data_IF_459186491909
#
_entry.id   IF_459186491909
#
_cell.length_a   1.000
_cell.length_b   1.000
_cell.length_c   1.000
_cell.angle_alpha   90.00
_cell.angle_beta   90.00
_cell.angle_gamma   90.00
#
_symmetry.space_group_name_H-M   'P 1'
#
loop_
_entity.id
_entity.type
_entity.pdbx_description
1 polymer ?
#
# COMPACT_ATOMS: atom_id res chain seq x y z
N UNK A 1 17.59 47.79 -8.37
CA UNK A 1 17.40 47.47 -7.04
C UNK A 1 16.47 45.95 -7.74
N UNK A 2 16.60 44.96 -7.97
CA UNK A 2 15.75 43.53 -8.23
C UNK A 2 15.50 43.52 -6.57
N UNK A 3 14.04 43.13 -6.71
CA UNK A 3 13.28 42.67 -5.13
C UNK A 3 12.78 40.97 -5.37
N UNK A 4 12.78 40.69 -4.40
CA UNK A 4 12.47 39.21 -4.44
C UNK A 4 11.24 39.11 -3.06
N UNK A 5 9.47 38.42 -3.65
CA UNK A 5 8.61 38.69 -2.95
C UNK A 5 8.38 37.23 -2.82
N UNK A 6 8.33 36.95 -1.33
CA UNK A 6 7.60 36.05 -0.78
C UNK A 6 6.44 35.83 -0.53
N UNK A 7 5.26 34.95 -1.14
CA UNK A 7 4.08 34.66 -0.67
C UNK A 7 3.91 33.71 0.32
N UNK A 8 4.11 33.56 1.41
CA UNK A 8 3.96 32.54 2.42
C UNK A 8 2.54 32.20 2.73
N UNK A 9 1.25 33.15 2.60
CA UNK A 9 -0.42 32.86 2.58
C UNK A 9 -0.79 33.32 1.09
N UNK A 10 -1.71 32.56 0.94
CA UNK A 10 -1.97 33.24 -0.71
C UNK A 10 -2.59 31.92 -1.60
N UNK A 11 -2.83 32.37 -3.09
CA UNK A 11 -3.13 31.52 -3.90
C UNK A 11 -2.02 29.97 -3.93
N UNK A 12 -1.37 30.69 -4.43
CA UNK A 12 0.02 29.99 -4.67
C UNK A 12 1.10 30.32 -3.61
N UNK A 13 1.48 29.98 -2.79
CA UNK A 13 2.91 30.27 -1.62
C UNK A 13 4.14 29.77 -2.60
N UNK A 14 5.01 30.79 -2.43
CA UNK A 14 6.34 30.63 -2.99
C UNK A 14 7.08 31.83 -3.26
N UNK A 15 8.28 31.65 -4.11
CA UNK A 15 9.36 32.95 -3.95
C UNK A 15 9.35 33.39 -5.68
N UNK A 16 8.86 35.08 -5.79
CA UNK A 16 8.52 35.83 -6.80
C UNK A 16 9.79 36.10 -7.44
N UNK A 17 10.07 36.86 -8.66
CA UNK A 17 11.30 37.82 -9.00
C UNK A 17 10.71 39.51 -9.48
N UNK A 18 8.78 39.19 -9.61
CA UNK A 18 8.10 39.71 -9.84
C UNK A 18 7.02 40.35 -8.46
N UNK A 19 6.69 41.83 -8.90
CA UNK A 19 6.18 41.97 -8.37
C UNK A 19 4.21 41.68 -8.57
N UNK A 20 3.96 42.06 -9.53
CA UNK A 20 2.80 41.38 -10.58
C UNK A 20 2.08 40.03 -10.01
N UNK A 21 3.36 39.10 -10.35
CA UNK A 21 2.68 37.75 -9.87
C UNK A 21 2.51 37.38 -8.35
N UNK A 22 3.55 37.83 -7.40
CA UNK A 22 3.08 38.02 -6.43
C UNK A 22 2.01 38.42 -5.43
N UNK A 23 1.37 39.67 -6.21
CA UNK A 23 0.37 40.66 -5.97
C UNK A 23 -1.05 39.70 -6.50
N UNK A 24 -0.83 38.81 -7.69
CA UNK A 24 -1.90 37.93 -8.05
C UNK A 24 -2.09 36.74 -7.29
N UNK A 25 -1.38 36.39 -6.32
CA UNK A 25 -1.46 35.67 -5.54
C UNK A 25 -2.16 35.84 -4.02
N UNK A 26 -1.43 37.27 -3.57
CA UNK A 26 -2.42 37.45 -2.31
C UNK A 26 -3.32 38.53 -2.65
N UNK A 27 -3.34 39.19 -3.68
CA UNK A 27 -5.08 40.17 -3.91
C UNK A 27 -6.21 39.70 -3.60
N UNK A 28 -6.98 39.79 -3.06
CA UNK A 28 -8.18 39.61 -2.41
C UNK A 28 -7.74 38.32 -1.70
N UNK A 29 -7.23 37.60 -1.72
CA UNK A 29 -7.24 36.45 -0.46
C UNK A 29 -7.32 36.71 0.87
N UNK A 30 -8.02 35.75 1.75
CA UNK A 30 -7.65 36.16 2.86
C UNK A 30 -7.02 36.02 4.09
N UNK A 31 -6.50 36.53 4.77
CA UNK A 31 -5.34 36.35 5.83
C UNK A 31 -3.85 36.23 5.02
N UNK A 32 -3.86 36.70 3.36
CA UNK A 32 -2.60 36.41 3.19
C UNK A 32 -1.36 37.30 3.38
N UNK A 33 0.06 36.58 3.51
CA UNK A 33 1.29 36.47 3.99
C UNK A 33 2.22 36.51 2.70
N UNK A 34 2.61 38.15 2.92
CA UNK A 34 3.93 38.03 2.01
C UNK A 34 5.05 39.22 2.58
N UNK A 35 6.67 39.39 1.76
CA UNK A 35 7.19 40.05 2.15
C UNK A 35 8.52 39.85 0.89
N UNK A 36 8.77 41.30 0.96
CA UNK A 36 9.75 41.50 0.09
C UNK A 36 11.33 41.37 0.54
N UNK A 37 12.24 41.03 -0.22
CA UNK A 37 13.44 41.27 0.06
C UNK A 37 14.63 41.54 -0.30
N UNK A 38 15.54 41.93 -0.33
CA UNK A 38 16.56 42.24 -1.16
C UNK A 38 17.53 41.35 -1.98
N UNK A 39 17.86 40.14 -1.55
CA UNK A 39 18.22 38.94 -2.07
C UNK A 39 17.40 37.98 -2.13
N UNK A 40 17.57 36.56 -3.61
CA UNK A 40 17.35 35.61 -3.44
C UNK A 40 17.22 34.72 -2.20
N UNK A 41 18.88 34.58 -1.70
CA UNK A 41 18.85 33.54 -0.22
C UNK A 41 18.44 34.33 0.84
N UNK A 42 17.77 35.35 1.30
CA UNK A 42 17.38 36.20 2.31
C UNK A 42 15.48 36.04 1.79
N UNK A 43 15.20 35.49 0.83
CA UNK A 43 13.61 35.32 0.42
C UNK A 43 13.67 33.15 0.80
N UNK A 44 14.74 33.04 -0.05
CA UNK A 44 14.72 31.23 0.37
C UNK A 44 14.69 30.59 1.89
N UNK A 45 15.81 31.34 2.52
CA UNK A 45 15.47 31.35 4.20
C UNK A 45 14.41 31.41 5.23
N UNK A 46 13.96 32.94 4.25
CA UNK A 46 12.43 33.03 4.86
C UNK A 46 11.34 32.19 4.84
N UNK A 47 11.31 31.68 3.28
CA UNK A 47 10.29 30.83 2.88
C UNK A 47 10.01 29.45 3.49
N UNK A 48 11.86 28.97 3.90
CA UNK A 48 11.95 27.93 4.46
C UNK A 48 11.59 27.28 6.03
N UNK A 49 11.79 29.05 6.56
CA UNK A 49 11.40 28.53 8.29
C UNK A 49 9.79 29.35 8.08
N UNK A 50 9.36 29.07 7.21
CA UNK A 50 7.89 29.18 7.38
C UNK A 50 7.50 27.94 6.86
N UNK A 51 8.20 27.26 6.71
CA UNK A 51 7.58 25.80 5.42
C UNK A 51 7.63 24.95 6.89
N UNK A 52 8.96 25.52 7.51
CA UNK A 52 9.15 24.29 9.16
C UNK A 52 8.49 25.34 10.22
N UNK A 53 8.12 26.58 10.43
CA UNK A 53 7.07 26.80 11.36
C UNK A 53 5.67 25.85 10.81
N UNK A 54 5.44 25.58 9.79
CA UNK A 54 3.95 25.26 9.25
C UNK A 54 4.01 23.62 9.53
N UNK A 55 4.97 22.96 9.16
CA UNK A 55 5.12 21.17 9.85
C UNK A 55 5.13 21.09 11.38
N UNK A 56 5.67 22.19 12.06
CA UNK A 56 5.17 22.39 13.24
C UNK A 56 3.59 22.74 13.86
N UNK A 57 2.79 23.36 13.12
CA UNK A 57 1.95 23.58 13.03
C UNK A 57 0.14 22.84 12.55
N UNK A 58 0.60 21.89 11.61
CA UNK A 58 -0.40 20.45 11.99
C UNK A 58 0.24 19.58 12.68
N UNK A 59 -0.85 19.44 13.58
CA UNK A 59 -0.62 18.03 15.02
C UNK A 59 0.45 17.99 16.13
N UNK A 60 0.09 18.81 16.57
CA UNK A 60 0.32 18.37 17.85
C UNK A 60 -0.65 17.71 18.54
N UNK A 61 -0.40 16.46 18.28
CA UNK A 61 -2.00 15.96 18.76
C UNK A 61 -2.09 14.40 17.81
N UNK A 62 -0.97 13.66 17.74
CA UNK A 62 -0.95 12.56 17.16
C UNK A 62 0.27 11.35 17.05
N UNK A 63 1.69 11.97 18.05
CA UNK A 63 2.78 11.06 17.74
C UNK A 63 2.82 9.38 18.22
N UNK A 64 1.76 9.44 19.31
CA UNK A 64 1.45 8.48 19.44
C UNK A 64 1.12 7.05 18.19
N UNK A 65 0.12 7.53 17.09
CA UNK A 65 -0.88 6.61 16.88
C UNK A 65 0.11 6.25 15.60
N UNK A 66 1.23 6.75 14.93
CA UNK A 66 1.95 5.83 14.00
C UNK A 66 2.84 4.26 14.80
N UNK A 67 3.35 4.76 15.51
CA UNK A 67 3.76 3.61 16.43
C UNK A 67 3.00 2.49 16.43
N UNK A 68 1.69 2.87 16.53
CA UNK A 68 0.47 1.74 17.09
C UNK A 68 -0.06 1.34 15.54
N UNK A 69 -0.39 1.97 14.88
CA UNK A 69 -0.20 1.25 13.15
C UNK A 69 0.76 0.55 12.71
N UNK A 70 2.05 1.00 13.02
CA UNK A 70 3.33 0.14 12.78
C UNK A 70 3.10 -1.45 13.35
N UNK A 71 2.96 -1.19 14.42
CA UNK A 71 2.12 -2.96 15.04
C UNK A 71 1.37 -3.63 15.11
N UNK A 72 0.37 -3.24 13.81
CA UNK A 72 -0.53 -3.32 14.03
C UNK A 72 -0.48 -4.19 11.90
N UNK A 73 0.57 -3.29 11.82
CA UNK A 73 1.15 -3.48 10.56
C UNK A 73 1.44 -5.10 10.27
N UNK A 74 2.72 -5.16 11.43
CA UNK A 74 3.54 -6.37 11.29
C UNK A 74 2.58 -8.07 11.90
N UNK A 75 1.59 -7.39 12.61
CA UNK A 75 0.43 -8.31 13.06
C UNK A 75 0.10 -8.47 11.92
N UNK A 76 -1.03 -7.94 11.01
CA UNK A 76 -1.46 -8.56 9.82
C UNK A 76 -0.87 -9.06 8.84
N UNK A 77 0.46 -8.73 8.53
CA UNK A 77 1.46 -9.40 7.91
C UNK A 77 1.65 -11.05 8.56
N UNK A 78 1.77 -11.15 9.75
CA UNK A 78 1.96 -12.49 10.28
C UNK A 78 0.71 -13.40 9.90
N UNK A 79 -0.33 -13.12 10.65
CA UNK A 79 -1.61 -13.46 10.30
C UNK A 79 -1.78 -13.79 8.81
N UNK A 80 -1.45 -13.16 7.74
CA UNK A 80 -2.22 -13.15 6.45
C UNK A 80 -0.71 -14.50 6.07
N UNK A 81 0.07 -14.52 6.43
CA UNK A 81 1.45 -15.70 6.11
C UNK A 81 1.01 -16.70 6.85
N UNK A 82 0.43 -16.85 7.84
CA UNK A 82 0.18 -18.54 8.28
C UNK A 82 -1.55 -18.82 7.42
N UNK A 83 -2.18 -18.03 7.52
CA UNK A 83 -3.40 -18.09 6.62
C UNK A 83 -2.87 -18.66 4.71
N UNK A 84 -2.03 -18.44 4.45
CA UNK A 84 -1.39 -18.92 3.68
C UNK A 84 -0.48 -20.14 3.40
N UNK A 85 0.13 -20.47 4.11
CA UNK A 85 0.52 -21.66 4.43
C UNK A 85 -0.46 -22.60 4.92
N UNK A 86 -1.33 -22.57 5.84
CA UNK A 86 -2.60 -23.26 5.84
C UNK A 86 -3.30 -23.47 4.40
N UNK A 87 -3.85 -22.71 3.35
CA UNK A 87 -4.38 -22.71 2.40
C UNK A 87 -3.10 -23.66 1.44
N UNK A 88 -2.19 -23.86 1.30
CA UNK A 88 -1.10 -24.07 0.71
C UNK A 88 -0.84 -25.46 1.11
N UNK A 89 -1.13 -26.07 2.38
CA UNK A 89 -1.13 -27.22 2.70
C UNK A 89 -2.72 -28.09 2.54
N UNK A 90 -3.62 -27.06 2.76
CA UNK A 90 -4.73 -27.48 2.64
C UNK A 90 -5.06 -27.99 0.58
N UNK A 91 -4.54 -27.39 0.13
CA UNK A 91 -3.79 -27.84 -1.70
C UNK A 91 -3.69 -28.54 -1.91
N UNK A 92 -2.55 -28.84 -1.14
CA UNK A 92 -1.62 -30.40 -1.00
C UNK A 92 -2.30 -31.75 -0.64
N UNK A 93 -3.04 -31.16 0.49
CA UNK A 93 -3.74 -32.56 1.31
C UNK A 93 -4.89 -32.81 0.21
N UNK A 94 -5.81 -31.99 -0.31
CA UNK A 94 -7.17 -32.39 -1.73
C UNK A 94 -6.20 -32.42 -2.94
N UNK A 95 -5.07 -32.34 -3.43
CA UNK A 95 -4.61 -32.94 -4.62
C UNK A 95 -4.18 -34.67 -4.40
N UNK A 96 -3.68 -34.94 -2.69
CA UNK A 96 -3.21 -36.06 -2.63
C UNK A 96 -4.52 -37.36 -2.21
N UNK A 97 -5.74 -36.37 -2.00
CA UNK A 97 -6.99 -37.09 -2.13
C UNK A 97 -7.75 -37.26 -3.95
N UNK A 98 -7.05 -36.80 -4.54
CA UNK A 98 -7.89 -36.81 -5.91
C UNK A 98 -7.09 -37.39 -6.25
N UNK A 99 -5.52 -37.91 -6.31
CA UNK A 99 -5.09 -38.92 -6.54
C UNK A 99 -4.81 -40.44 -6.38
N UNK A 100 -5.25 -40.26 -4.62
CA UNK A 100 -5.96 -41.84 -4.08
C UNK A 100 -7.19 -42.52 -4.68
N UNK A 101 -8.53 -41.26 -4.77
CA UNK A 101 -9.18 -41.34 -5.44
C UNK A 101 -9.22 -42.14 -6.67
N UNK A 102 -8.29 -41.58 -8.07
CA UNK A 102 -7.75 -42.23 -9.41
C UNK A 102 -7.35 -43.50 -8.66
N UNK A 103 -6.61 -43.51 -8.32
CA UNK A 103 -5.95 -44.94 -8.03
C UNK A 103 -6.99 -46.28 -7.54
N UNK A 104 -8.33 -45.62 -6.75
CA UNK A 104 -8.88 -46.56 -6.09
C UNK A 104 -9.85 -46.76 -7.29
N UNK A 105 -10.32 -45.74 -7.78
CA UNK A 105 -11.37 -46.35 -9.35
C UNK A 105 -10.72 -47.28 -10.31
N UNK A 106 -9.01 -46.90 -10.40
CA UNK A 106 -8.44 -47.86 -11.13
C UNK A 106 -8.43 -49.61 -10.72
N UNK A 107 -8.17 -49.48 -9.26
CA UNK A 107 -8.29 -50.79 -8.71
C UNK A 107 -9.65 -51.82 -8.86
N UNK A 108 -10.44 -51.08 -8.15
CA UNK A 108 -11.64 -51.33 -8.73
C UNK A 108 -11.95 -51.56 -10.15
N UNK A 109 -11.53 -51.00 -11.22
CA UNK A 109 -11.73 -51.44 -12.16
C UNK A 109 -10.91 -52.57 -12.52
N UNK A 110 -9.87 -53.09 -12.55
CA UNK A 110 -9.24 -53.97 -12.70
C UNK A 110 -9.97 -55.24 -11.64
N UNK A 111 -10.13 -55.01 -10.71
CA UNK A 111 -11.21 -56.02 -9.82
C UNK A 111 -12.39 -56.58 -10.71
N UNK A 112 -13.16 -55.57 -11.49
CA UNK A 112 -13.93 -56.12 -12.18
C UNK A 112 -14.09 -57.23 -13.42
N UNK A 113 -12.99 -56.72 -14.02
CA UNK A 113 -12.20 -57.57 -15.07
C UNK A 113 -11.68 -58.87 -14.71
N UNK A 114 -10.92 -58.72 -13.74
CA UNK A 114 -10.57 -60.44 -12.93
C UNK A 114 -12.03 -60.86 -12.40
N UNK A 115 -12.95 -60.62 -11.80
CA UNK A 115 -13.69 -60.61 -11.60
C UNK A 115 -14.76 -61.44 -12.61
N UNK A 116 -14.65 -60.67 -13.95
CA UNK A 116 -15.15 -61.26 -15.00
C UNK A 116 -14.76 -63.06 -15.97
N UNK A 117 -13.01 -62.34 -15.50
CA UNK A 117 -12.09 -62.80 -15.99
C UNK A 117 -12.40 -64.74 -15.35
N UNK A 118 -13.05 -64.95 -14.01
CA UNK A 118 -13.00 -65.63 -13.14
C UNK A 118 -14.48 -66.74 -12.98
N UNK A 119 -15.49 -66.10 -14.50
CA UNK A 119 -16.78 -66.35 -13.75
C UNK A 119 -16.53 -67.30 -15.85
N UNK A 120 -15.72 -67.17 -17.07
CA UNK A 120 -15.08 -67.98 -18.33
C UNK A 120 -14.75 -69.04 -18.29
N UNK A 121 -14.09 -69.20 -16.90
CA UNK A 121 -13.18 -70.11 -16.57
C UNK A 121 -13.94 -71.25 -16.13
N UNK A 122 -15.38 -71.64 -16.22
CA UNK A 122 -15.93 -72.79 -15.29
C UNK A 122 -16.84 -73.06 -16.05
N UNK A 123 -17.08 -73.10 -17.01
CA UNK A 123 -18.05 -73.57 -18.32
C UNK A 123 -17.00 -74.81 -18.99
N UNK A 124 -16.17 -75.22 -19.06
CA UNK A 124 -15.34 -76.01 -19.66
C UNK A 124 -14.81 -77.58 -19.20
N UNK A 125 -15.54 -77.82 -18.67
CA UNK A 125 -15.34 -79.53 -17.77
C UNK A 125 -17.07 -80.23 -16.91
#
# INVERSE_FOLDING_TARGET
MEKFYVVFVGRVPGIYDNWDDANDQVKYYSNARHKSFKSFEAAEDAYARHLSKSKFSTDSGSSSSHAQVEGQIDEIKRLRSEVEATRIAKERAEFQRDQAEKLNKNITEILKVLGNLKVEKKDEL
#
